data_IF_719430942983
#
_entry.id   IF_719430942983
#
_cell.length_a   1.000
_cell.length_b   1.000
_cell.length_c   1.000
_cell.angle_alpha   90.00
_cell.angle_beta   90.00
_cell.angle_gamma   90.00
#
_symmetry.space_group_name_H-M   'P 1'
#
loop_
_entity.id
_entity.type
_entity.pdbx_description
1 polymer ?
#
# COMPACT_ATOMS: atom_id res chain seq x y z
N UNK A 1 -22.49 5.54 38.22
CA UNK A 1 -22.41 6.33 37.09
C UNK A 1 -21.60 5.17 36.59
N UNK A 2 -22.55 4.25 34.94
CA UNK A 2 -21.43 3.44 34.58
C UNK A 2 -21.64 4.56 33.27
N UNK A 3 -20.01 4.84 33.16
CA UNK A 3 -19.48 4.94 31.71
C UNK A 3 -19.76 4.10 30.51
N UNK A 4 -20.74 3.94 29.97
CA UNK A 4 -20.65 3.30 28.89
C UNK A 4 -20.05 4.09 27.64
N UNK A 5 -19.01 3.61 27.57
CA UNK A 5 -18.00 3.71 26.13
C UNK A 5 -18.01 2.86 24.98
N UNK A 6 -19.44 2.34 24.51
CA UNK A 6 -19.41 1.20 24.11
C UNK A 6 -19.46 1.92 22.27
N UNK A 7 -18.32 2.82 22.36
CA UNK A 7 -17.75 2.83 20.62
C UNK A 7 -17.37 1.96 20.52
N UNK A 8 -16.96 1.59 18.94
CA UNK A 8 -16.37 0.40 18.66
C UNK A 8 -14.91 0.38 18.77
N UNK A 9 -14.95 1.54 18.75
CA UNK A 9 -13.75 2.23 18.65
C UNK A 9 -13.12 3.20 20.11
N UNK A 10 -12.63 2.44 20.54
CA UNK A 10 -11.93 3.27 22.16
C UNK A 10 -11.12 4.78 21.40
N UNK A 11 -11.59 5.88 21.28
CA UNK A 11 -10.91 6.68 21.00
C UNK A 11 -10.51 7.43 22.14
N UNK A 12 -9.21 7.82 21.84
CA UNK A 12 -8.38 8.99 23.13
C UNK A 12 -8.44 10.25 22.75
N UNK A 13 -9.28 11.22 23.46
CA UNK A 13 -9.34 13.03 23.04
C UNK A 13 -8.44 13.59 24.00
N UNK A 14 -7.63 14.51 23.43
CA UNK A 14 -6.55 14.98 23.87
C UNK A 14 -7.80 16.67 23.81
N UNK A 15 -7.38 17.49 24.80
CA UNK A 15 -7.66 19.09 24.42
C UNK A 15 -6.80 19.89 24.45
N UNK A 16 -6.58 20.60 23.69
CA UNK A 16 -5.88 21.83 23.19
C UNK A 16 -6.20 22.96 23.11
N UNK A 17 -5.95 24.15 23.66
CA UNK A 17 -6.66 25.47 23.41
C UNK A 17 -6.55 26.17 22.25
N UNK A 18 -6.57 25.64 21.23
CA UNK A 18 -7.07 26.29 20.07
C UNK A 18 -7.65 24.62 19.43
N UNK A 19 -7.56 23.41 19.35
CA UNK A 19 -8.05 22.27 19.17
C UNK A 19 -8.26 21.10 19.93
N UNK A 20 -8.73 19.69 19.51
CA UNK A 20 -9.23 18.44 20.10
C UNK A 20 -8.17 17.42 19.38
N UNK A 21 -7.83 16.71 19.83
CA UNK A 21 -7.29 15.23 18.68
C UNK A 21 -7.72 14.44 19.58
N UNK A 22 -8.35 13.81 18.15
CA UNK A 22 -8.83 12.33 18.48
C UNK A 22 -8.06 11.16 17.57
N UNK A 23 -7.77 10.64 18.81
CA UNK A 23 -6.35 9.34 18.27
C UNK A 23 -7.17 7.94 18.28
N UNK A 24 -7.29 7.00 17.24
CA UNK A 24 -8.21 6.03 17.04
C UNK A 24 -7.03 4.76 16.80
N UNK A 25 -6.09 4.47 17.72
CA UNK A 25 -5.27 3.76 17.46
C UNK A 25 -4.90 3.62 19.39
N UNK A 26 -4.12 2.04 19.41
CA UNK A 26 -3.94 2.19 20.63
C UNK A 26 -2.17 1.64 20.88
N UNK A 27 -1.61 2.41 21.63
CA UNK A 27 -0.15 2.64 21.80
C UNK A 27 0.27 3.44 21.84
N UNK A 28 1.50 3.41 21.63
CA UNK A 28 2.48 4.53 21.33
C UNK A 28 2.64 4.64 20.18
N UNK A 29 2.84 6.20 19.75
CA UNK A 29 2.75 6.49 18.56
C UNK A 29 4.02 5.65 17.50
N UNK A 30 4.96 6.46 18.55
CA UNK A 30 6.21 5.25 17.54
C UNK A 30 6.06 3.76 17.35
N UNK A 31 5.41 3.12 17.81
CA UNK A 31 4.87 1.57 17.63
C UNK A 31 3.79 1.49 16.15
N UNK A 32 2.82 2.90 16.14
CA UNK A 32 1.81 2.60 15.33
C UNK A 32 2.56 3.06 14.15
N UNK A 33 3.37 3.84 13.76
CA UNK A 33 4.40 4.60 12.83
C UNK A 33 4.91 3.37 12.56
N UNK A 34 6.02 2.92 13.21
CA UNK A 34 6.90 1.68 12.57
C UNK A 34 5.96 0.36 12.19
N UNK A 35 4.73 0.61 12.69
CA UNK A 35 4.14 -0.43 12.02
C UNK A 35 3.37 0.10 10.29
N UNK A 36 3.22 0.95 10.78
CA UNK A 36 2.86 1.72 9.53
C UNK A 36 3.78 1.54 8.29
N UNK A 37 5.12 2.04 8.10
CA UNK A 37 5.73 2.02 7.87
C UNK A 37 6.41 0.95 7.19
N UNK A 38 6.98 -0.13 8.30
CA UNK A 38 6.89 -1.93 7.92
C UNK A 38 6.17 -1.67 6.72
N UNK A 39 4.67 -1.98 7.33
CA UNK A 39 3.42 -2.33 6.34
C UNK A 39 3.61 -2.25 4.52
N UNK A 40 4.06 -0.80 4.28
CA UNK A 40 4.25 0.28 3.47
C UNK A 40 5.15 -0.45 2.61
N UNK A 41 6.14 -0.71 3.76
CA UNK A 41 7.70 -0.81 2.72
C UNK A 41 7.96 -2.38 2.23
N UNK A 42 7.28 -3.20 3.41
CA UNK A 42 7.68 -4.71 3.40
C UNK A 42 7.89 -5.36 2.01
N UNK A 43 6.82 -4.75 1.11
CA UNK A 43 7.13 -5.66 -0.54
C UNK A 43 8.35 -5.17 -1.24
N UNK A 44 8.56 -3.73 -0.90
CA UNK A 44 9.84 -3.20 -1.66
C UNK A 44 11.38 -4.14 -1.14
N UNK A 45 11.19 -4.94 0.18
CA UNK A 45 12.65 -5.68 0.37
C UNK A 45 12.30 -7.38 0.27
N UNK A 46 11.06 -7.79 -0.56
CA UNK A 46 10.45 -9.11 -0.53
C UNK A 46 11.12 -9.29 -1.83
N UNK A 47 12.64 -8.96 -2.33
CA UNK A 47 13.15 -9.33 -3.53
C UNK A 47 14.17 -9.86 -2.65
N UNK A 48 13.96 -11.35 -3.13
CA UNK A 48 14.68 -12.45 -2.61
C UNK A 48 14.50 -13.59 -1.49
N UNK A 49 13.72 -14.56 -1.72
CA UNK A 49 13.68 -15.71 -1.36
C UNK A 49 12.39 -17.13 -1.92
N UNK A 50 13.26 -17.58 -3.02
CA UNK A 50 12.75 -18.34 -3.92
C UNK A 50 12.38 -19.81 -2.37
N UNK A 51 11.74 -19.58 -2.23
CA UNK A 51 10.16 -20.71 -1.68
C UNK A 51 9.04 -21.08 -2.66
N UNK A 52 8.89 -21.85 -3.22
CA UNK A 52 7.69 -22.36 -4.16
C UNK A 52 6.64 -22.32 -3.06
N UNK A 53 5.56 -21.78 -3.76
CA UNK A 53 4.12 -22.06 -3.46
C UNK A 53 3.81 -21.34 -5.16
N UNK A 54 3.52 -22.78 -5.61
CA UNK A 54 2.46 -22.73 -7.48
C UNK A 54 0.95 -22.29 -7.33
N UNK A 55 0.82 -21.27 -8.26
CA UNK A 55 -0.40 -21.05 -8.23
C UNK A 55 -0.04 -20.16 -9.86
N UNK A 56 0.32 -20.56 -11.23
CA UNK A 56 -0.01 -20.31 -12.27
C UNK A 56 -1.43 -19.10 -12.59
N UNK A 57 -1.12 -17.76 -12.55
CA UNK A 57 -1.95 -17.00 -13.58
C UNK A 57 -1.13 -15.51 -14.15
N UNK A 58 -0.33 -15.88 -15.16
CA UNK A 58 -0.09 -14.99 -15.47
C UNK A 58 -0.29 -14.60 -17.22
N UNK A 59 -1.44 -13.80 -16.97
CA UNK A 59 -2.18 -13.16 -18.23
C UNK A 59 -1.04 -12.55 -19.38
N UNK A 60 -0.79 -13.54 -20.21
CA UNK A 60 0.08 -12.93 -21.12
C UNK A 60 -0.50 -11.76 -21.59
N UNK A 61 -0.35 -10.53 -21.64
CA UNK A 61 -0.29 -9.37 -22.26
C UNK A 61 0.73 -9.63 -23.40
N UNK A 62 -0.08 -9.58 -25.02
CA UNK A 62 0.32 -9.61 -25.84
C UNK A 62 1.20 -8.13 -25.93
N UNK A 63 2.16 -7.56 -26.28
CA UNK A 63 2.45 -5.98 -27.03
C UNK A 63 2.64 -6.48 -28.00
N UNK A 64 1.46 -5.79 -28.97
CA UNK A 64 1.14 -5.74 -30.25
C UNK A 64 2.51 -5.25 -31.07
N UNK A 65 2.92 -5.83 -32.17
CA UNK A 65 3.57 -5.43 -33.35
C UNK A 65 3.64 -4.03 -33.60
N UNK A 66 4.07 -3.23 -33.49
CA UNK A 66 4.18 -1.76 -34.48
C UNK A 66 4.87 -2.64 -35.88
N UNK A 67 3.69 -2.60 -36.60
CA UNK A 67 4.60 -2.32 -38.10
C UNK A 67 5.19 -0.83 -38.42
N UNK A 68 6.00 -0.51 -38.80
CA UNK A 68 6.65 0.35 -39.60
C UNK A 68 6.85 0.38 -41.04
N UNK A 69 5.73 1.00 -41.14
CA UNK A 69 5.94 0.88 -42.85
C UNK A 69 6.28 2.63 -43.39
N UNK A 70 7.60 2.55 -43.80
CA UNK A 70 7.85 4.01 -44.86
C UNK A 70 7.91 2.90 -46.27
N UNK A 71 7.22 3.07 -47.06
CA UNK A 71 7.50 2.88 -48.24
C UNK A 71 8.68 3.84 -48.68
N UNK A 72 8.99 3.70 -49.42
CA UNK A 72 9.71 4.64 -50.86
C UNK A 72 11.21 4.01 -51.26
N UNK A 73 10.92 3.08 -52.01
CA UNK A 73 11.62 2.71 -52.99
C UNK A 73 11.93 4.08 -54.10
N UNK A 74 12.75 4.34 -54.72
CA UNK A 74 13.35 4.34 -55.83
C UNK A 74 14.71 4.39 -56.55
N UNK A 75 15.13 3.92 -57.87
CA UNK A 75 16.58 3.10 -58.52
C UNK A 75 16.90 3.88 -59.07
N UNK A 76 18.28 4.47 -59.35
CA UNK A 76 19.39 3.64 -60.08
C UNK A 76 20.78 3.81 -59.59
#
# INVERSE_FOLDING_TARGET
MEDRTDSPIAVKVEEHSRCFILTYFHGDINSMVDAHFTRALSKVCKAKTPAAKTKTIRKTIKLGKHKKSTVYDQPD
#
